data_IF_189958931332
#
_entry.id   IF_189958931332
#
_cell.length_a   1.000
_cell.length_b   1.000
_cell.length_c   1.000
_cell.angle_alpha   90.00
_cell.angle_beta   90.00
_cell.angle_gamma   90.00
#
_symmetry.space_group_name_H-M   'P 1'
#
loop_
_entity.id
_entity.type
_entity.pdbx_description
1 polymer ?
#
# COMPACT_ATOMS: atom_id res chain seq x y z
N UNK A 1 4.66 2.97 -7.38
CA UNK A 1 6.33 2.87 -6.08
C UNK A 1 7.19 4.48 -6.36
N UNK A 2 7.63 4.29 -7.78
CA UNK A 2 8.53 5.31 -7.79
C UNK A 2 8.17 6.78 -7.31
N UNK A 3 6.48 7.38 -7.72
CA UNK A 3 5.79 8.28 -6.84
C UNK A 3 6.00 8.81 -5.41
N UNK A 4 5.88 7.56 -4.80
CA UNK A 4 6.17 7.58 -3.35
C UNK A 4 7.25 7.44 -2.79
N UNK A 5 8.70 7.06 -4.01
CA UNK A 5 10.00 7.46 -3.49
C UNK A 5 10.62 8.68 -3.74
N UNK A 6 9.75 9.60 -5.00
CA UNK A 6 10.20 10.92 -5.11
C UNK A 6 9.26 11.66 -3.46
N UNK A 7 8.33 11.46 -3.13
CA UNK A 7 7.73 12.19 -1.93
C UNK A 7 8.68 11.85 -1.11
N UNK A 8 8.73 10.69 -0.35
CA UNK A 8 10.05 10.32 0.41
C UNK A 8 11.06 11.05 0.44
N UNK A 9 11.53 11.00 -0.87
CA UNK A 9 13.50 11.67 -0.71
C UNK A 9 12.68 13.27 -0.37
N UNK A 10 11.94 13.60 -1.22
CA UNK A 10 11.61 15.56 -1.27
C UNK A 10 11.47 15.84 0.48
N UNK A 11 10.70 15.26 1.22
CA UNK A 11 10.55 15.05 2.72
C UNK A 11 11.39 14.36 3.98
N UNK A 12 12.13 13.60 3.41
CA UNK A 12 13.40 13.07 4.34
C UNK A 12 11.96 11.63 5.05
N UNK A 13 11.72 10.74 4.31
CA UNK A 13 10.65 10.60 4.93
C UNK A 13 10.77 8.87 4.79
N UNK A 14 9.90 8.05 5.94
CA UNK A 14 10.08 7.04 6.07
C UNK A 14 9.29 6.17 5.30
N UNK A 15 9.55 5.21 4.60
CA UNK A 15 8.07 4.43 3.70
C UNK A 15 7.98 3.29 4.60
N UNK A 16 6.54 3.12 5.16
CA UNK A 16 6.04 1.94 5.67
C UNK A 16 5.17 1.07 4.28
N UNK A 17 5.32 -0.33 3.92
CA UNK A 17 4.88 -0.49 3.11
C UNK A 17 3.82 -1.77 3.68
N UNK A 18 2.57 -1.62 3.46
CA UNK A 18 1.79 -2.72 3.92
C UNK A 18 0.79 -3.20 3.14
N UNK A 19 0.77 -4.69 3.11
CA UNK A 19 -0.29 -5.70 2.22
C UNK A 19 -1.30 -6.05 3.26
N UNK A 20 -2.57 -6.56 2.68
CA UNK A 20 -3.82 -6.62 3.73
C UNK A 20 -4.04 -7.62 3.14
N UNK A 21 -4.39 -9.09 3.82
CA UNK A 21 -4.42 -10.77 3.62
C UNK A 21 -6.17 -10.69 3.73
N UNK A 22 -6.67 -10.85 2.93
CA UNK A 22 -8.12 -10.52 3.12
C UNK A 22 -8.81 -12.13 3.27
N UNK A 23 -8.05 -13.04 2.76
CA UNK A 23 -8.44 -14.19 3.09
C UNK A 23 -7.34 -15.29 3.45
N UNK A 24 -6.86 -16.44 4.17
CA UNK A 24 -6.32 -16.99 4.62
C UNK A 24 -6.07 -18.02 3.78
N UNK A 25 -5.47 -17.96 2.66
CA UNK A 25 -4.97 -18.75 1.52
C UNK A 25 -3.29 -18.55 1.75
N UNK A 26 -2.56 -19.74 1.67
CA UNK A 26 -1.22 -19.79 1.78
C UNK A 26 -0.43 -19.64 0.50
N UNK A 27 -1.07 -19.65 -0.65
CA UNK A 27 -0.64 -19.34 -2.37
C UNK A 27 -1.08 -17.55 -2.13
N UNK A 28 -1.77 -17.48 -2.06
CA UNK A 28 -2.25 -15.73 -1.95
C UNK A 28 -1.02 -15.06 -0.83
N UNK A 29 -0.71 -15.47 0.42
CA UNK A 29 0.09 -15.21 1.37
C UNK A 29 1.05 -14.90 0.29
N UNK A 30 1.69 -16.14 0.25
CA UNK A 30 3.18 -16.18 -0.22
C UNK A 30 3.48 -15.13 -1.28
N UNK A 31 2.80 -14.93 -1.97
CA UNK A 31 2.51 -14.30 -2.98
C UNK A 31 2.28 -12.42 -2.73
N UNK A 32 1.86 -12.40 -1.78
CA UNK A 32 1.66 -10.85 -1.03
C UNK A 32 3.01 -10.51 -0.46
N UNK A 33 3.96 -11.71 0.00
CA UNK A 33 4.97 -11.50 1.17
C UNK A 33 5.97 -11.54 0.19
N UNK A 34 6.26 -12.21 -1.50
CA UNK A 34 7.10 -12.12 -2.13
C UNK A 34 6.53 -10.80 -2.74
N UNK A 35 5.77 -10.23 -3.01
CA UNK A 35 5.88 -8.78 -3.52
C UNK A 35 6.47 -7.74 -2.22
N UNK A 36 5.72 -7.76 -1.28
CA UNK A 36 6.26 -7.38 0.04
C UNK A 36 7.73 -6.97 -0.19
N UNK A 37 8.75 -7.98 -0.59
CA UNK A 37 9.91 -8.13 -0.20
C UNK A 37 10.45 -7.67 -1.72
N UNK A 38 9.94 -7.91 -2.65
CA UNK A 38 10.55 -7.00 -3.96
C UNK A 38 10.48 -5.14 -3.77
N UNK A 39 9.20 -4.66 -2.97
CA UNK A 39 9.10 -3.67 -3.05
C UNK A 39 10.39 -3.01 -2.15
N UNK A 40 10.00 -3.85 -0.58
CA UNK A 40 10.95 -2.94 0.45
C UNK A 40 12.36 -3.17 -0.04
N UNK A 41 12.85 -4.08 -0.96
CA UNK A 41 14.20 -3.77 -2.00
C UNK A 41 14.35 -2.83 -2.37
N UNK A 42 13.38 -3.17 -3.55
CA UNK A 42 13.66 -1.68 -4.68
C UNK A 42 13.51 -0.41 -3.95
N UNK A 43 12.87 0.24 -2.84
CA UNK A 43 13.06 1.02 -2.09
C UNK A 43 13.92 1.27 -1.15
N UNK A 44 14.71 0.36 -0.49
CA UNK A 44 16.30 0.20 -0.06
C UNK A 44 16.59 0.71 -0.61
N UNK A 45 16.89 0.29 -2.19
CA UNK A 45 18.49 0.41 -3.22
C UNK A 45 17.56 1.57 -3.54
N UNK A 46 17.24 2.66 -3.41
CA UNK A 46 16.73 4.49 -3.61
C UNK A 46 17.52 4.53 -2.24
N UNK A 47 18.00 4.33 -1.54
CA UNK A 47 18.89 4.54 -0.30
C UNK A 47 17.69 5.28 0.82
N UNK A 48 16.40 5.03 0.81
CA UNK A 48 15.40 5.12 1.68
C UNK A 48 15.12 4.37 2.89
N UNK A 49 15.03 4.97 4.11
CA UNK A 49 14.55 3.80 4.61
C UNK A 49 13.24 3.13 4.80
N UNK A 50 13.02 1.63 4.79
CA UNK A 50 11.70 1.04 4.16
C UNK A 50 11.49 0.08 5.28
N UNK A 51 10.43 -0.13 5.54
CA UNK A 51 9.87 -1.68 6.54
C UNK A 51 8.58 -2.00 5.66
N UNK A 52 8.21 -3.32 5.77
CA UNK A 52 7.04 -4.14 5.31
C UNK A 52 6.46 -4.61 5.94
N UNK A 53 5.34 -4.93 5.77
CA UNK A 53 4.26 -5.66 6.84
C UNK A 53 3.14 -6.41 6.25
N UNK A 54 2.69 -7.24 6.44
CA UNK A 54 1.62 -8.28 6.11
C UNK A 54 0.50 -7.69 7.15
N UNK A 55 -0.73 -7.53 6.85
CA UNK A 55 -1.50 -7.59 7.81
C UNK A 55 -2.94 -8.48 7.75
N UNK A 56 -3.30 -9.12 8.45
CA UNK A 56 -4.13 -10.21 8.93
C UNK A 56 -5.10 -9.55 9.50
N UNK A 57 -6.50 -9.56 8.09
CA UNK A 57 -7.61 -9.18 8.62
C UNK A 57 -8.34 -10.59 9.45
N UNK A 58 -8.71 -9.62 10.78
CA UNK A 58 -8.95 -10.66 11.87
C UNK A 58 -10.25 -10.78 11.64
N UNK A 59 -11.07 -11.84 12.53
CA UNK A 59 -12.52 -11.37 12.53
C UNK A 59 -13.03 -10.45 13.21
N UNK A 60 -13.97 -9.44 12.94
CA UNK A 60 -14.57 -8.39 13.71
C UNK A 60 -13.18 -7.04 12.82
N UNK A 61 -12.48 -7.34 12.49
CA UNK A 61 -11.71 -6.23 11.75
C UNK A 61 -11.62 -6.06 10.50
N UNK A 62 -12.05 -5.39 9.63
CA UNK A 62 -11.90 -5.11 8.39
C UNK A 62 -10.61 -4.48 7.57
N UNK A 63 -10.67 -4.20 6.63
CA UNK A 63 -9.61 -3.84 5.73
C UNK A 63 -8.79 -2.43 5.96
N UNK A 64 -10.17 -1.66 6.41
CA UNK A 64 -9.96 0.01 6.58
C UNK A 64 -9.49 0.20 8.00
N UNK A 65 -10.19 -0.55 9.10
CA UNK A 65 -9.75 -0.83 10.33
C UNK A 65 -7.79 -0.40 10.67
N UNK A 66 -7.60 -2.54 9.50
CA UNK A 66 -6.72 -3.06 9.95
C UNK A 66 -5.81 -1.33 9.32
N UNK A 67 -5.56 -1.14 8.38
CA UNK A 67 -5.22 -0.12 7.87
C UNK A 67 -4.93 1.57 8.73
N UNK A 68 -6.20 1.90 9.37
CA UNK A 68 -5.91 2.91 9.96
C UNK A 68 -5.83 2.73 11.53
N UNK A 69 -5.58 1.14 12.24
CA UNK A 69 -4.99 1.14 13.39
C UNK A 69 -3.16 0.91 13.17
N UNK A 70 -2.75 0.86 11.82
CA UNK A 70 -1.30 0.55 11.54
C UNK A 70 -1.03 1.71 12.01
N UNK A 71 -1.64 2.61 11.01
CA UNK A 71 -1.01 4.27 10.42
C UNK A 71 -0.66 4.66 12.30
N UNK A 72 -2.09 4.50 12.77
CA UNK A 72 -1.78 5.16 14.55
C UNK A 72 -0.69 4.78 15.24
N UNK A 73 -0.71 3.35 15.18
CA UNK A 73 0.22 2.82 15.60
C UNK A 73 1.69 3.17 15.92
N UNK A 74 2.35 3.55 14.45
CA UNK A 74 3.27 4.07 13.84
C UNK A 74 3.74 5.85 13.74
N UNK A 75 2.23 6.19 14.00
CA UNK A 75 2.52 7.84 13.86
C UNK A 75 2.33 8.13 12.40
N UNK A 76 2.16 7.73 11.60
CA UNK A 76 2.10 8.31 10.48
C UNK A 76 1.85 9.41 9.86
N UNK A 77 2.57 10.11 9.40
CA UNK A 77 1.64 11.50 8.48
C UNK A 77 1.16 11.58 7.31
N UNK A 78 0.95 10.42 6.18
CA UNK A 78 0.67 10.19 5.04
C UNK A 78 0.53 8.89 4.62
N UNK A 79 -1.06 8.48 4.47
CA UNK A 79 -1.55 7.54 3.59
C UNK A 79 -1.48 7.68 2.09
N UNK A 80 -0.72 6.81 1.49
CA UNK A 80 -0.49 6.76 0.01
C UNK A 80 -1.27 5.25 -0.53
N UNK A 81 -2.10 5.31 -1.15
CA UNK A 81 -2.89 4.52 -1.89
C UNK A 81 -2.92 4.20 -2.99
N UNK A 82 -2.32 2.67 -3.05
CA UNK A 82 -2.24 2.73 -5.01
C UNK A 82 -2.87 1.70 -5.20
N UNK A 83 -3.94 2.22 -6.14
CA UNK A 83 -5.06 0.84 -6.71
C UNK A 83 -4.30 0.21 -7.88
N UNK A 84 -4.44 -0.88 -8.09
CA UNK A 84 -4.37 -1.78 -9.31
C UNK A 84 -6.02 -1.43 -10.52
N UNK A 85 -5.63 -1.47 -11.71
CA UNK A 85 -6.58 -1.53 -12.78
C UNK A 85 -7.36 -2.12 -12.79
N UNK A 86 -7.55 -3.51 -12.07
CA UNK A 86 -8.19 -4.17 -11.98
C UNK A 86 -9.12 -4.16 -10.84
N UNK A 87 -8.52 -3.34 -9.92
CA UNK A 87 -9.72 -2.63 -8.91
C UNK A 87 -10.45 -1.78 -9.06
N UNK A 88 -10.53 -1.13 -10.17
CA UNK A 88 -10.93 0.21 -10.67
C UNK A 88 -12.32 -0.53 -10.88
N UNK A 89 -12.07 -1.34 -11.91
CA UNK A 89 -13.21 -2.09 -12.15
C UNK A 89 -14.43 -2.89 -11.39
N UNK A 90 -13.46 -3.54 -10.08
CA UNK A 90 -14.69 -3.86 -9.24
C UNK A 90 -15.26 -3.38 -8.36
N UNK A 91 -14.49 -1.70 -8.03
CA UNK A 91 -15.11 -1.22 -6.94
C UNK A 91 -14.90 -1.47 -5.39
N UNK A 92 -14.49 -2.15 -5.49
CA UNK A 92 -14.39 -2.44 -4.08
C UNK A 92 -13.15 -2.13 -3.52
N UNK A 93 -11.93 -1.53 -3.89
CA UNK A 93 -10.80 -0.82 -3.48
C UNK A 93 -11.17 0.64 -3.75
N UNK A 94 -11.69 1.08 -4.53
CA UNK A 94 -12.50 2.47 -4.18
C UNK A 94 -13.56 2.33 -3.41
N UNK A 95 -14.33 1.37 -2.46
CA UNK A 95 -15.24 1.57 -1.27
C UNK A 95 -13.89 2.07 -0.42
N UNK A 96 -12.98 0.81 -0.41
CA UNK A 96 -12.28 0.91 1.05
C UNK A 96 -11.39 2.19 1.21
N UNK A 97 -10.89 2.54 -0.01
CA UNK A 97 -10.20 3.79 -0.39
C UNK A 97 -11.02 5.37 0.34
N UNK A 98 -12.13 5.32 -0.52
CA UNK A 98 -12.83 6.21 0.30
C UNK A 98 -13.43 6.05 1.74
N UNK A 99 -13.79 4.99 2.47
CA UNK A 99 -13.74 4.72 4.10
C UNK A 99 -12.98 5.59 4.49
N UNK A 100 -11.16 5.25 4.00
CA UNK A 100 -9.82 5.36 4.63
C UNK A 100 -9.89 7.04 4.52
N UNK A 101 -10.19 7.46 3.51
CA UNK A 101 -10.19 9.01 3.30
C UNK A 101 -11.33 9.56 4.34
N UNK A 102 -12.29 9.03 5.22
CA UNK A 102 -13.62 9.77 5.61
C UNK A 102 -12.85 9.40 6.99
N UNK A 103 -12.67 8.34 7.70
CA UNK A 103 -12.29 8.28 8.87
C UNK A 103 -10.69 8.24 9.17
N UNK A 104 -9.65 8.97 8.12
CA UNK A 104 -8.30 9.28 8.42
C UNK A 104 -8.65 10.78 9.05
N UNK A 105 -7.45 10.45 10.11
CA UNK A 105 -7.22 11.95 11.05
C UNK A 105 -5.75 12.31 10.22
N UNK A 106 -5.30 12.06 9.47
CA UNK A 106 -4.40 12.70 8.28
C UNK A 106 -4.49 12.78 7.16
N UNK A 107 -3.91 13.42 6.01
CA UNK A 107 -3.87 13.26 4.49
C UNK A 107 -3.99 11.95 4.11
N UNK A 108 -4.39 11.35 3.65
CA UNK A 108 -4.60 10.36 2.53
C UNK A 108 -4.51 10.85 0.48
N UNK A 109 -3.78 10.61 0.31
CA UNK A 109 -3.35 10.44 -1.07
C UNK A 109 -3.61 8.81 -2.24
N UNK A 110 -4.40 8.92 -3.11
CA UNK A 110 -4.81 7.91 -3.91
C UNK A 110 -3.87 8.21 -4.99
N UNK A 111 -3.56 7.46 -6.21
CA UNK A 111 -2.55 7.10 -6.91
C UNK A 111 -3.08 5.90 -7.62
N UNK A 112 -3.70 6.50 -9.06
CA UNK A 112 -4.17 5.41 -9.82
C UNK A 112 -2.38 4.98 -11.04
N UNK A 113 -2.62 3.74 -11.32
CA UNK A 113 -1.77 3.40 -12.07
C UNK A 113 -1.75 4.42 -13.38
N UNK A 114 -0.97 4.15 -14.05
CA UNK A 114 -1.03 5.16 -15.50
C UNK A 114 -1.01 3.89 -16.53
N UNK A 115 -1.75 3.86 -18.12
CA UNK A 115 -1.77 2.93 -18.86
C UNK A 115 -0.41 3.30 -19.77
N UNK A 116 0.40 3.14 -19.45
CA UNK A 116 1.62 3.18 -20.02
C UNK A 116 2.38 1.91 -20.48
N UNK A 117 1.87 2.06 -21.87
CA UNK A 117 2.34 0.48 -22.63
C UNK A 117 4.11 0.02 -22.50
N UNK A 118 4.50 1.07 -22.60
CA UNK A 118 5.82 1.32 -23.09
C UNK A 118 6.94 0.65 -22.06
N UNK A 119 6.79 1.10 -20.87
CA UNK A 119 7.27 0.43 -19.35
C UNK A 119 6.84 -0.44 -18.41
N UNK A 120 6.79 -1.61 -18.43
CA UNK A 120 6.49 -2.19 -17.85
C UNK A 120 6.98 -2.00 -16.31
N UNK A 121 6.37 -1.48 -15.48
CA UNK A 121 7.05 -1.42 -14.00
C UNK A 121 7.11 -2.95 -13.45
N UNK A 122 8.09 -3.75 -12.77
CA UNK A 122 8.36 -4.75 -11.77
C UNK A 122 7.10 -4.54 -10.88
N UNK A 123 6.30 -3.52 -10.46
CA UNK A 123 5.01 -3.65 -9.39
C UNK A 123 4.06 -3.22 -10.29
N UNK A 124 3.32 -3.28 -11.72
CA UNK A 124 2.68 -3.17 -12.04
C UNK A 124 1.47 -4.72 -12.49
N UNK A 125 1.07 -5.40 -11.62
CA UNK A 125 0.35 -6.03 -12.39
C UNK A 125 -1.30 -6.29 -12.58
#
# INVERSE_FOLDING_TARGET
VTLAIEYARYWNATIRVVSVLLRDKQDIKDKLVRNLNQVEKFISDADLECSSELLEVNKGKGLVKSILDYEKRFESDLILIMTRQEDVFSNKLGTAAREIIYQSDIPVMSIKPHEREDVPSPFTY
#
